data_IF_608712440437
#
_entry.id   IF_608712440437
#
_cell.length_a   1.000
_cell.length_b   1.000
_cell.length_c   1.000
_cell.angle_alpha   90.00
_cell.angle_beta   90.00
_cell.angle_gamma   90.00
#
_symmetry.space_group_name_H-M   'P 1'
#
loop_
_entity.id
_entity.type
_entity.pdbx_description
1 polymer ?
#
# COMPACT_ATOMS: atom_id res chain seq x y z
N UNK A 1 -55.18 -5.50 17.69
CA UNK A 1 -55.11 -4.08 16.67
C UNK A 1 -54.36 -4.54 16.15
N UNK A 2 -54.81 -5.39 14.74
CA UNK A 2 -53.25 -6.08 13.96
C UNK A 2 -52.14 -4.69 13.62
N UNK A 3 -52.71 -3.69 13.66
CA UNK A 3 -51.56 -2.38 13.19
C UNK A 3 -50.61 -1.60 14.16
N UNK A 4 -50.84 -1.98 15.58
CA UNK A 4 -50.20 -2.11 16.56
C UNK A 4 -49.15 -3.71 16.75
N UNK A 5 -49.13 -4.36 16.03
CA UNK A 5 -48.05 -5.54 16.41
C UNK A 5 -46.38 -5.13 16.01
N UNK A 6 -46.38 -5.77 16.66
CA UNK A 6 -44.64 -5.62 16.00
C UNK A 6 -44.04 -5.85 15.14
N UNK A 7 -44.57 -7.15 14.69
CA UNK A 7 -44.59 -7.32 12.87
C UNK A 7 -44.83 -6.40 12.12
N UNK A 8 -46.06 -6.10 12.28
CA UNK A 8 -46.17 -4.68 11.40
C UNK A 8 -45.45 -3.82 11.19
N UNK A 9 -45.06 -3.42 12.57
CA UNK A 9 -44.09 -2.17 12.61
C UNK A 9 -42.89 -2.92 12.09
N UNK A 10 -42.55 -4.00 12.75
CA UNK A 10 -41.23 -4.14 11.75
C UNK A 10 -40.91 -4.28 9.98
N UNK A 11 -42.54 -4.78 9.59
CA UNK A 11 -42.48 -4.91 8.01
C UNK A 11 -42.68 -3.14 7.72
N UNK A 12 -43.15 -2.03 8.26
CA UNK A 12 -43.61 -1.50 7.78
C UNK A 12 -42.31 -0.35 7.84
N UNK A 13 -41.05 -0.40 8.63
CA UNK A 13 -40.30 -0.05 8.99
C UNK A 13 -39.40 -0.31 7.73
N UNK A 14 -38.68 -1.84 7.71
CA UNK A 14 -38.33 -2.55 6.61
C UNK A 14 -38.44 -1.77 4.91
N UNK A 15 -40.34 -1.64 4.99
CA UNK A 15 -40.67 -0.99 3.58
C UNK A 15 -40.86 0.77 3.37
N UNK A 16 -40.07 1.34 4.58
CA UNK A 16 -39.98 2.44 4.67
C UNK A 16 -38.70 2.38 4.03
N UNK A 17 -37.53 1.60 4.41
CA UNK A 17 -36.56 1.78 4.50
C UNK A 17 -35.96 1.26 2.69
N UNK A 18 -36.42 0.50 2.05
CA UNK A 18 -36.64 -0.12 0.88
C UNK A 18 -36.92 1.35 -0.02
N UNK A 19 -38.16 1.82 0.08
CA UNK A 19 -38.31 2.99 -0.68
C UNK A 19 -37.23 4.64 -0.55
N UNK A 20 -36.84 4.40 0.63
CA UNK A 20 -35.45 5.28 0.91
C UNK A 20 -34.70 4.82 0.01
N UNK A 21 -34.56 3.34 -0.18
CA UNK A 21 -32.92 3.27 -0.97
C UNK A 21 -33.45 3.09 -2.32
N UNK A 22 -33.08 4.61 -3.51
CA UNK A 22 -33.38 4.95 -4.61
C UNK A 22 -32.39 4.41 -5.52
N UNK A 23 -31.22 3.92 -4.82
CA UNK A 23 -29.97 3.37 -5.88
C UNK A 23 -30.19 2.48 -6.46
N UNK A 24 -30.15 2.94 -7.84
CA UNK A 24 -30.15 1.45 -9.21
C UNK A 24 -28.79 0.74 -9.10
N UNK A 25 -28.94 -0.38 -9.75
CA UNK A 25 -27.69 -1.50 -9.91
C UNK A 25 -26.63 -0.71 -10.61
N UNK A 26 -27.31 0.23 -11.64
CA UNK A 26 -26.10 1.37 -12.16
C UNK A 26 -25.56 2.33 -10.88
N UNK A 27 -26.28 2.84 -9.95
CA UNK A 27 -25.47 3.59 -9.39
C UNK A 27 -24.57 2.58 -8.08
N UNK A 28 -25.06 1.66 -7.75
CA UNK A 28 -23.94 0.83 -7.39
C UNK A 28 -23.03 0.65 -8.15
N UNK A 29 -22.76 0.10 -9.25
CA UNK A 29 -21.81 -0.12 -10.32
C UNK A 29 -20.60 0.86 -10.13
N UNK A 30 -21.38 1.82 -10.43
CA UNK A 30 -20.55 3.03 -10.65
C UNK A 30 -19.78 3.59 -10.04
N UNK A 31 -20.29 3.77 -8.35
CA UNK A 31 -19.51 3.65 -7.40
C UNK A 31 -18.81 3.19 -6.86
N UNK A 32 -18.91 1.72 -7.53
CA UNK A 32 -18.15 0.93 -6.97
C UNK A 32 -16.57 0.88 -8.14
N UNK A 33 -16.81 1.32 -9.20
CA UNK A 33 -16.23 1.30 -10.26
C UNK A 33 -14.72 2.68 -9.81
N UNK A 34 -15.82 3.59 -10.04
CA UNK A 34 -14.90 5.34 -8.66
C UNK A 34 -13.95 4.85 -7.58
N UNK A 35 -14.82 4.04 -6.49
CA UNK A 35 -13.90 3.35 -5.30
C UNK A 35 -13.03 2.51 -6.03
N UNK A 36 -12.58 1.66 -6.96
CA UNK A 36 -11.60 0.96 -7.93
C UNK A 36 -10.95 1.77 -7.99
N UNK A 37 -10.87 2.58 -8.93
CA UNK A 37 -10.37 3.96 -9.31
C UNK A 37 -9.23 4.57 -8.27
N UNK A 38 -9.67 5.01 -7.30
CA UNK A 38 -9.51 5.43 -6.35
C UNK A 38 -8.01 4.72 -5.34
N UNK A 39 -8.44 3.64 -4.81
CA UNK A 39 -7.68 2.81 -4.58
C UNK A 39 -6.50 1.99 -5.48
N UNK A 40 -7.11 2.12 -6.49
CA UNK A 40 -6.02 1.77 -7.67
C UNK A 40 -4.52 2.78 -7.99
N UNK A 41 -5.22 4.37 -7.83
CA UNK A 41 -4.53 5.44 -7.71
C UNK A 41 -3.85 5.56 -6.65
N UNK A 42 -4.16 5.48 -5.05
CA UNK A 42 -3.61 5.10 -3.96
C UNK A 42 -2.64 4.27 -3.81
N UNK A 43 -2.84 3.05 -4.14
CA UNK A 43 -1.76 2.33 -4.50
C UNK A 43 -0.42 2.80 -5.38
N UNK A 44 -0.71 3.24 -6.36
CA UNK A 44 0.19 4.04 -7.04
C UNK A 44 1.21 4.75 -6.98
N UNK A 45 0.13 5.62 -6.03
CA UNK A 45 1.01 6.94 -5.09
C UNK A 45 1.77 6.14 -4.14
N UNK A 46 1.31 5.05 -3.03
CA UNK A 46 2.12 4.57 -2.56
C UNK A 46 3.23 3.88 -3.05
N UNK A 47 3.54 2.66 -3.86
CA UNK A 47 4.48 2.43 -4.83
C UNK A 47 5.55 3.63 -5.26
N UNK A 48 5.35 4.70 -5.71
CA UNK A 48 6.12 5.37 -5.89
C UNK A 48 6.63 6.37 -5.16
N UNK A 49 6.28 6.52 -3.44
CA UNK A 49 6.61 6.70 -2.26
C UNK A 49 7.52 5.59 -2.25
N UNK A 50 7.66 4.19 -2.18
CA UNK A 50 8.32 3.26 -1.72
C UNK A 50 9.59 3.70 -2.71
N UNK A 51 9.38 3.73 -3.90
CA UNK A 51 10.44 4.05 -4.92
C UNK A 51 11.54 5.22 -4.69
N UNK A 52 10.76 6.38 -4.33
CA UNK A 52 11.34 7.38 -3.69
C UNK A 52 12.32 7.35 -2.76
N UNK A 53 11.95 6.44 -1.58
CA UNK A 53 12.66 5.92 -0.64
C UNK A 53 13.80 5.09 -1.10
N UNK A 54 13.73 4.43 -1.84
CA UNK A 54 14.97 3.47 -3.00
C UNK A 54 16.24 4.69 -3.40
N UNK A 55 15.39 5.79 -3.84
CA UNK A 55 16.39 6.64 -4.49
C UNK A 55 17.16 7.24 -3.94
N UNK A 56 16.23 7.82 -2.61
CA UNK A 56 16.66 9.00 -1.80
C UNK A 56 17.93 7.73 -0.64
N UNK A 57 17.68 6.82 -0.86
CA UNK A 57 18.92 6.00 -0.05
C UNK A 57 20.20 6.00 -1.06
N UNK A 58 19.85 5.90 -2.64
CA UNK A 58 21.04 5.63 -3.22
C UNK A 58 21.90 6.72 -3.54
N UNK A 59 20.93 8.18 -3.48
CA UNK A 59 21.91 9.10 -3.37
C UNK A 59 22.38 9.53 -2.57
N UNK A 60 21.89 9.23 -1.04
CA UNK A 60 22.48 9.53 0.20
C UNK A 60 23.96 8.44 0.00
N UNK A 61 23.92 7.34 0.07
CA UNK A 61 25.07 6.47 -0.29
C UNK A 61 26.06 6.86 -1.07
N UNK A 62 26.02 7.42 -2.32
CA UNK A 62 26.54 7.65 -3.73
C UNK A 62 27.11 9.37 -3.17
N UNK A 63 26.47 10.23 -2.43
CA UNK A 63 27.12 11.70 -1.89
C UNK A 63 27.69 11.23 -0.70
N UNK A 64 27.32 10.22 0.16
CA UNK A 64 28.54 10.12 1.22
C UNK A 64 29.91 8.86 0.87
N UNK A 65 29.59 8.75 -0.45
CA UNK A 65 30.87 7.34 -0.68
C UNK A 65 31.18 6.38 0.33
N UNK A 66 29.82 6.18 0.38
CA UNK A 66 29.80 4.68 1.43
C UNK A 66 29.48 3.38 0.25
N UNK A 67 29.74 2.57 1.21
CA UNK A 67 29.34 1.17 -0.15
C UNK A 67 28.32 1.14 -0.04
N UNK A 68 27.60 0.67 -1.13
CA UNK A 68 26.02 0.16 -0.90
C UNK A 68 26.17 -0.97 -0.05
N UNK A 69 26.55 -2.42 -1.00
CA UNK A 69 26.41 -3.64 -0.09
C UNK A 69 27.26 -4.35 0.70
N UNK A 70 26.82 -5.12 0.82
CA UNK A 70 28.21 -5.97 1.86
C UNK A 70 28.60 -7.17 1.32
N UNK A 71 29.64 -8.06 1.54
CA UNK A 71 29.96 -9.49 1.17
C UNK A 71 28.77 -10.69 1.19
N UNK A 72 27.86 -10.39 2.58
CA UNK A 72 26.72 -11.30 2.43
C UNK A 72 25.68 -10.78 3.08
N UNK A 73 24.84 -10.23 1.44
CA UNK A 73 23.50 -9.75 1.93
C UNK A 73 22.53 -10.66 2.78
N UNK A 74 22.71 -12.17 3.53
CA UNK A 74 21.81 -12.63 3.86
C UNK A 74 21.16 -12.78 5.07
N UNK A 75 19.59 -12.73 4.89
CA UNK A 75 18.85 -12.16 6.50
C UNK A 75 19.24 -12.50 7.62
N UNK A 76 20.24 -13.40 7.74
CA UNK A 76 21.09 -13.98 8.97
C UNK A 76 22.35 -13.33 8.97
N UNK A 77 23.06 -12.34 8.10
CA UNK A 77 24.10 -11.74 7.96
C UNK A 77 23.82 -10.71 8.90
N UNK A 78 24.91 -10.33 9.84
CA UNK A 78 25.00 -8.90 10.91
C UNK A 78 25.27 -7.86 9.62
N UNK A 79 26.13 -8.14 9.22
CA UNK A 79 26.10 -6.77 8.31
C UNK A 79 25.17 -7.03 6.54
N UNK A 80 24.16 -6.82 6.58
CA UNK A 80 23.27 -6.79 4.57
C UNK A 80 23.34 -5.98 3.93
N UNK A 81 24.36 -5.17 4.31
CA UNK A 81 24.87 -3.97 3.68
C UNK A 81 23.96 -1.99 3.93
N UNK A 82 24.73 -1.37 3.96
CA UNK A 82 23.97 -0.22 4.02
C UNK A 82 22.52 0.39 3.39
N UNK A 83 22.54 -0.07 2.07
CA UNK A 83 21.42 0.11 0.99
C UNK A 83 20.12 -0.46 2.04
N UNK A 84 20.58 -1.84 2.35
CA UNK A 84 19.09 -2.48 2.65
C UNK A 84 19.01 -1.76 4.10
N UNK A 85 20.05 -1.58 5.24
CA UNK A 85 19.77 -1.26 6.55
C UNK A 85 19.15 0.21 6.59
N UNK A 86 19.75 1.15 5.64
CA UNK A 86 18.76 2.52 5.73
C UNK A 86 17.32 2.46 5.40
N UNK A 87 17.07 1.80 4.18
CA UNK A 87 16.06 1.44 2.99
C UNK A 87 14.81 1.01 4.69
N UNK A 88 15.08 -0.44 4.89
CA UNK A 88 14.09 -0.86 6.04
C UNK A 88 14.24 -0.02 7.27
N UNK A 89 15.25 1.12 7.75
CA UNK A 89 15.29 1.89 8.83
C UNK A 89 14.21 3.19 8.25
N UNK A 90 13.78 3.51 7.14
CA UNK A 90 12.98 4.41 6.48
C UNK A 90 11.77 3.69 6.45
N UNK A 91 11.69 3.00 5.46
CA UNK A 91 10.53 1.88 5.86
C UNK A 91 9.45 2.07 7.31
N UNK A 92 10.47 1.50 8.04
CA UNK A 92 10.42 0.98 9.38
C UNK A 92 9.38 2.20 10.50
N UNK A 93 9.71 3.33 9.67
CA UNK A 93 9.47 4.08 10.61
C UNK A 93 8.37 5.38 9.87
N UNK A 94 7.64 5.02 8.91
CA UNK A 94 6.50 5.21 8.41
C UNK A 94 5.34 4.03 8.33
N UNK A 95 4.41 3.93 9.07
CA UNK A 95 3.36 3.09 9.50
C UNK A 95 2.86 2.58 7.96
N UNK A 96 2.76 3.92 7.48
CA UNK A 96 1.90 3.65 5.79
C UNK A 96 2.63 2.52 5.34
N UNK A 97 3.83 3.66 4.93
CA UNK A 97 4.69 2.54 4.55
C UNK A 97 4.95 1.31 4.15
N UNK A 98 5.23 0.94 5.84
CA UNK A 98 5.71 -0.06 6.21
C UNK A 98 4.46 -1.40 6.08
N UNK A 99 2.99 -1.01 6.35
CA UNK A 99 1.81 -1.61 5.69
C UNK A 99 1.76 -1.93 4.49
N UNK A 100 2.07 -1.00 3.56
CA UNK A 100 2.12 -1.12 1.95
C UNK A 100 3.44 -1.85 1.31
N UNK A 101 4.59 -1.73 2.13
CA UNK A 101 5.54 -2.61 1.41
C UNK A 101 5.30 -4.04 1.97
N UNK A 102 4.68 -4.34 3.21
CA UNK A 102 4.37 -5.73 3.77
C UNK A 102 3.43 -5.97 2.76
N UNK A 103 2.47 -5.96 1.87
CA UNK A 103 1.60 -6.00 0.78
C UNK A 103 2.01 -6.29 -0.04
N UNK A 104 2.96 -6.02 -0.86
CA UNK A 104 3.78 -5.96 -2.27
C UNK A 104 5.16 -6.59 -1.92
N UNK A 105 5.21 -7.21 -0.35
CA UNK A 105 6.84 -7.37 -0.68
C UNK A 105 7.56 -8.47 -1.31
N UNK A 106 6.21 -9.98 -1.71
CA UNK A 106 5.91 -10.44 -2.17
C UNK A 106 6.46 -11.08 -3.93
N UNK A 107 5.73 -9.95 -4.36
CA UNK A 107 5.69 -9.34 -5.34
C UNK A 107 7.42 -8.21 -6.21
N UNK A 108 7.41 -7.40 -5.37
CA UNK A 108 8.64 -6.39 -4.99
C UNK A 108 9.26 -6.05 -3.98
N UNK A 109 10.34 -6.31 -4.05
CA UNK A 109 11.14 -6.33 -2.88
C UNK A 109 12.01 -5.20 -2.46
N UNK A 110 12.42 -4.60 -3.95
CA UNK A 110 13.24 -3.42 -3.70
C UNK A 110 14.68 -3.20 -3.31
N UNK A 111 14.94 -4.46 -2.42
CA UNK A 111 16.53 -4.92 -2.14
C UNK A 111 17.18 -6.29 -2.78
N UNK A 112 16.51 -6.95 -3.58
CA UNK A 112 16.99 -7.63 -4.45
C UNK A 112 18.68 -6.81 -5.12
N UNK A 113 19.65 -7.64 -5.29
CA UNK A 113 21.01 -7.11 -6.03
C UNK A 113 20.60 -6.50 -7.44
N UNK A 114 20.00 -7.47 -8.59
CA UNK A 114 19.18 -6.54 -9.79
C UNK A 114 18.70 -5.56 -9.75
N UNK A 115 17.63 -5.18 -8.61
CA UNK A 115 17.03 -3.97 -8.64
C UNK A 115 17.94 -2.56 -8.07
N UNK A 116 18.73 -2.96 -6.97
CA UNK A 116 19.53 -2.55 -6.70
C UNK A 116 20.92 -1.73 -7.71
N UNK A 117 21.34 -2.32 -7.71
CA UNK A 117 22.08 -2.30 -9.78
C UNK A 117 21.60 -1.43 -10.43
N UNK A 118 20.20 -1.47 -10.99
CA UNK A 118 19.75 -0.71 -11.80
C UNK A 118 19.06 0.66 -11.31
N UNK A 119 18.91 1.03 -10.50
CA UNK A 119 18.96 1.81 -9.63
C UNK A 119 20.34 2.46 -9.47
N UNK A 120 21.27 2.20 -8.93
CA UNK A 120 22.39 2.80 -9.19
C UNK A 120 22.89 3.61 -10.38
N UNK A 121 22.19 2.26 -11.62
CA UNK A 121 23.24 2.85 -13.18
C UNK A 121 21.91 3.82 -13.14
N UNK A 122 20.59 4.22 -12.81
CA UNK A 122 19.93 5.75 -13.12
C UNK A 122 19.99 6.33 -13.06
N UNK A 123 20.65 6.56 -11.51
CA UNK A 123 21.14 7.91 -10.96
C UNK A 123 22.34 8.45 -11.02
#
# INVERSE_FOLDING_TARGET
>A
MHETSKDHIHNFMGLVCLKKNKSTIADTLSERARLNKTIYNENVRKNRLILLQLIEVTLMLRKQELAFRSHDERSTSSNQGNFRKVFNLLIKRNDELLSHYNKISNVFTGKSKTIQNEIIYCV
#
